data_IF_577216413757
#
_entry.id   IF_577216413757
#
_cell.length_a   1.000
_cell.length_b   1.000
_cell.length_c   1.000
_cell.angle_alpha   90.00
_cell.angle_beta   90.00
_cell.angle_gamma   90.00
#
_symmetry.space_group_name_H-M   'P 1'
#
loop_
_entity.id
_entity.type
_entity.pdbx_description
1 polymer ?
#
# COMPACT_ATOMS: atom_id res chain seq x y z
N UNK A 1 34.34 -8.95 21.54
CA UNK A 1 33.65 -8.44 22.55
C UNK A 1 32.66 -9.29 22.59
N UNK A 2 32.36 -10.11 23.22
CA UNK A 2 31.04 -10.92 23.53
C UNK A 2 30.00 -9.92 23.82
N UNK A 3 29.01 -9.75 22.83
CA UNK A 3 27.53 -9.10 23.40
C UNK A 3 26.54 -9.95 24.35
N UNK A 4 26.63 -11.29 24.17
CA UNK A 4 25.96 -11.98 25.07
C UNK A 4 26.79 -12.36 26.25
N UNK A 5 26.09 -12.56 27.58
CA UNK A 5 26.78 -12.94 28.97
C UNK A 5 25.71 -14.63 28.83
N UNK A 6 26.92 -15.68 29.27
CA UNK A 6 26.59 -17.16 29.16
C UNK A 6 25.81 -17.41 29.95
N UNK A 7 24.61 -16.83 30.53
CA UNK A 7 23.59 -17.45 31.43
C UNK A 7 22.03 -16.45 31.32
N UNK A 8 21.55 -16.49 30.30
CA UNK A 8 20.61 -16.17 29.77
C UNK A 8 19.73 -16.88 29.79
N UNK A 9 18.41 -17.61 31.07
CA UNK A 9 17.88 -18.40 31.24
C UNK A 9 16.59 -17.90 31.14
N UNK A 10 15.69 -17.93 29.77
CA UNK A 10 14.66 -17.04 29.95
C UNK A 10 13.81 -18.57 29.72
N UNK A 11 12.40 -18.62 30.55
CA UNK A 11 11.57 -19.64 30.01
C UNK A 11 10.99 -19.52 29.14
N UNK A 12 11.11 -19.82 28.24
CA UNK A 12 9.89 -19.29 26.93
C UNK A 12 8.88 -20.10 26.71
N UNK A 13 9.22 -21.82 26.67
CA UNK A 13 8.45 -22.87 26.99
C UNK A 13 6.87 -22.90 27.65
N UNK A 14 7.69 -21.80 29.67
CA UNK A 14 6.23 -22.07 30.36
C UNK A 14 5.12 -20.99 29.57
N UNK A 15 5.73 -19.45 29.16
CA UNK A 15 5.01 -18.49 28.67
C UNK A 15 4.54 -19.07 26.81
N UNK A 16 4.72 -19.90 26.69
CA UNK A 16 4.04 -20.48 25.03
C UNK A 16 2.70 -20.43 25.01
N UNK A 17 1.86 -20.51 25.99
CA UNK A 17 0.23 -20.42 25.84
C UNK A 17 0.34 -19.22 26.08
N UNK A 18 -0.03 -18.11 26.89
CA UNK A 18 0.03 -16.91 26.89
C UNK A 18 0.56 -16.23 25.27
N UNK A 19 1.66 -16.58 24.80
CA UNK A 19 1.91 -15.87 23.53
C UNK A 19 1.42 -16.33 22.24
N UNK A 20 0.70 -17.77 22.75
CA UNK A 20 -0.05 -18.45 21.64
C UNK A 20 -1.76 -17.46 21.44
N UNK A 21 -1.90 -17.30 22.82
CA UNK A 21 -3.49 -16.79 22.58
C UNK A 21 -3.47 -14.98 22.42
N UNK A 22 -1.87 -14.43 22.65
CA UNK A 22 -2.06 -13.04 22.08
C UNK A 22 -2.05 -13.07 20.38
N UNK A 23 -0.96 -14.29 19.92
CA UNK A 23 -0.65 -14.13 18.43
C UNK A 23 -2.46 -14.84 18.06
N UNK A 24 -3.20 -15.48 18.67
CA UNK A 24 -4.37 -15.44 17.93
C UNK A 24 -5.10 -14.51 17.94
N UNK A 25 -5.33 -13.60 18.43
CA UNK A 25 -6.27 -12.51 19.19
C UNK A 25 -5.01 -11.09 18.25
N UNK A 26 -3.78 -11.18 17.61
CA UNK A 26 -3.51 -10.33 16.90
C UNK A 26 -4.08 -10.76 15.26
N UNK A 27 -4.09 -12.59 15.06
CA UNK A 27 -4.61 -12.62 14.00
C UNK A 27 -6.27 -12.46 13.69
N UNK A 28 -6.88 -12.56 14.52
CA UNK A 28 -8.48 -12.13 14.63
C UNK A 28 -8.64 -10.89 14.50
N UNK A 29 -8.03 -9.77 14.97
CA UNK A 29 -8.10 -8.22 14.79
C UNK A 29 -7.51 -8.14 12.71
N UNK A 30 -6.61 -8.94 12.82
CA UNK A 30 -6.01 -8.59 10.90
C UNK A 30 -6.93 -8.82 10.66
N UNK A 31 -8.10 -10.30 10.36
CA UNK A 31 -8.83 -11.05 9.67
C UNK A 31 -9.74 -10.05 9.80
N UNK A 32 -10.58 -9.33 10.84
CA UNK A 32 -11.47 -8.56 11.23
C UNK A 32 -11.06 -7.52 10.56
N UNK A 33 -10.11 -6.37 10.57
CA UNK A 33 -9.47 -5.19 9.88
C UNK A 33 -9.75 -5.59 8.36
N UNK A 34 -9.62 -6.11 7.87
CA UNK A 34 -9.18 -6.58 6.18
C UNK A 34 -10.71 -6.95 6.30
N UNK A 35 -11.82 -7.70 7.21
CA UNK A 35 -13.10 -7.66 5.84
C UNK A 35 -13.84 -6.81 6.59
N UNK A 36 -13.61 -5.95 6.91
CA UNK A 36 -14.11 -4.38 7.32
C UNK A 36 -13.86 -3.04 6.74
N UNK A 37 -12.62 -3.00 6.53
CA UNK A 37 -11.85 -2.41 5.53
C UNK A 37 -11.66 -2.52 4.01
N UNK A 38 -11.53 -3.87 3.83
CA UNK A 38 -11.16 -4.38 2.40
C UNK A 38 -9.39 -4.17 1.88
N UNK A 39 -9.39 -4.76 1.20
CA UNK A 39 -7.92 -4.57 0.44
C UNK A 39 -8.20 -3.48 -0.61
N UNK A 40 -6.39 -2.78 -0.17
CA UNK A 40 -6.28 -1.76 -1.24
C UNK A 40 -5.89 -2.70 -2.40
N UNK A 41 -6.70 -2.85 -3.54
CA UNK A 41 -6.50 -3.65 -5.14
C UNK A 41 -5.36 -2.52 -5.91
N UNK A 42 -4.52 -3.54 -6.36
CA UNK A 42 -3.70 -3.09 -7.33
C UNK A 42 -3.90 -3.03 -8.88
N UNK A 43 -3.07 -2.36 -9.74
CA UNK A 43 -3.43 -2.30 -11.03
C UNK A 43 -3.80 -3.36 -11.59
N UNK A 44 -3.45 -4.55 -11.09
CA UNK A 44 -3.28 -6.02 -11.63
C UNK A 44 -4.63 -6.95 -11.20
N UNK A 45 -5.33 -5.97 -10.29
CA UNK A 45 -6.91 -6.43 -10.27
C UNK A 45 -8.03 -5.68 -9.84
N UNK A 46 -7.87 -3.96 -10.63
CA UNK A 46 -8.57 -3.15 -10.43
C UNK A 46 -8.35 -2.85 -12.21
N UNK A 47 -7.68 -2.66 -12.96
CA UNK A 47 -7.60 -2.38 -14.24
C UNK A 47 -7.45 -1.04 -14.40
N UNK A 48 -6.76 -0.38 -15.44
CA UNK A 48 -6.84 1.08 -15.67
C UNK A 48 -5.21 1.24 -16.19
N UNK A 49 -4.72 2.05 -16.32
CA UNK A 49 -3.74 3.07 -17.11
C UNK A 49 -3.18 3.65 -16.11
N UNK A 50 -1.36 3.00 -16.13
CA UNK A 50 0.11 3.25 -15.39
C UNK A 50 0.61 4.53 -16.42
N UNK A 51 0.90 5.49 -16.06
CA UNK A 51 1.70 6.22 -16.84
C UNK A 51 2.85 6.85 -16.47
N UNK A 52 3.80 6.76 -16.78
CA UNK A 52 5.44 7.38 -16.08
C UNK A 52 5.53 8.60 -16.98
N UNK A 53 5.52 9.68 -16.03
CA UNK A 53 6.11 11.27 -16.71
C UNK A 53 7.17 11.63 -16.38
N UNK A 54 8.27 11.73 -16.78
CA UNK A 54 9.39 12.37 -16.21
C UNK A 54 9.73 14.09 -16.48
N UNK A 55 9.64 14.78 -15.10
CA UNK A 55 9.50 16.08 -15.65
C UNK A 55 10.88 16.55 -15.42
N UNK A 56 11.71 17.79 -16.43
CA UNK A 56 12.73 18.59 -16.52
C UNK A 56 12.86 19.35 -14.91
N UNK A 57 12.41 19.17 -13.84
CA UNK A 57 12.15 20.17 -12.38
C UNK A 57 11.31 18.91 -11.82
N UNK A 58 11.81 18.95 -10.44
CA UNK A 58 11.09 18.54 -9.38
C UNK A 58 9.48 18.78 -9.22
N UNK A 59 8.53 17.47 -9.28
CA UNK A 59 7.61 17.45 -9.71
C UNK A 59 6.92 17.90 -8.24
N UNK A 60 6.06 18.50 -8.78
CA UNK A 60 4.81 18.57 -7.60
C UNK A 60 3.73 17.82 -7.49
N UNK A 61 3.67 16.92 -6.72
CA UNK A 61 2.55 15.43 -6.32
C UNK A 61 1.35 16.40 -6.35
N UNK A 62 1.19 17.53 -5.56
CA UNK A 62 -0.24 18.15 -5.05
C UNK A 62 -0.80 18.82 -5.89
N UNK A 63 -0.22 19.56 -6.90
CA UNK A 63 -0.92 20.22 -8.04
C UNK A 63 -1.09 19.29 -9.12
N UNK A 64 -0.29 18.09 -9.44
CA UNK A 64 -0.50 17.39 -10.37
C UNK A 64 -2.29 16.29 -10.24
N UNK A 65 -2.10 16.23 -8.94
CA UNK A 65 -2.73 15.44 -8.26
C UNK A 65 -4.65 16.44 -8.29
N UNK A 66 -4.52 17.54 -8.16
CA UNK A 66 -5.51 18.44 -7.54
C UNK A 66 -6.21 18.90 -9.65
N UNK A 67 -4.86 19.01 -10.70
CA UNK A 67 -5.18 19.54 -11.67
C UNK A 67 -6.08 17.79 -12.57
N UNK A 68 -5.32 16.82 -12.18
CA UNK A 68 -6.04 14.89 -12.64
C UNK A 68 -7.48 15.36 -11.70
N UNK A 69 -7.88 15.52 -10.59
CA UNK A 69 -9.14 15.72 -10.11
C UNK A 69 -10.29 16.80 -10.95
N UNK A 70 -9.36 17.95 -11.04
CA UNK A 70 -10.45 19.00 -11.75
C UNK A 70 -10.78 18.93 -13.11
N UNK A 71 -9.84 17.75 -13.50
CA UNK A 71 -10.18 16.92 -14.79
C UNK A 71 -10.95 15.67 -15.11
N UNK A 72 -11.72 15.77 -13.83
CA UNK A 72 -12.75 14.14 -14.21
C UNK A 72 -12.00 12.91 -13.19
N UNK A 73 -10.43 13.09 -12.92
CA UNK A 73 -10.27 11.96 -12.59
C UNK A 73 -9.22 12.15 -10.88
N UNK A 74 -10.66 12.42 -10.30
CA UNK A 74 -10.76 12.45 -8.85
C UNK A 74 -9.63 11.28 -7.89
N UNK A 75 -9.69 10.04 -8.30
CA UNK A 75 -9.76 9.18 -8.08
C UNK A 75 -8.07 8.70 -8.61
N UNK A 76 -7.44 9.49 -9.27
CA UNK A 76 -6.04 9.51 -9.91
C UNK A 76 -5.22 9.53 -8.24
N UNK A 77 -4.28 8.38 -8.65
CA UNK A 77 -2.96 8.44 -7.66
C UNK A 77 -1.44 8.97 -8.20
N UNK A 78 -0.67 9.82 -7.90
CA UNK A 78 0.17 10.30 -8.14
C UNK A 78 1.34 10.27 -7.31
N UNK A 79 2.55 9.36 -7.71
CA UNK A 79 3.68 9.18 -6.32
C UNK A 79 5.09 9.27 -7.49
N UNK A 80 5.95 9.69 -6.42
CA UNK A 80 7.14 9.67 -7.13
C UNK A 80 8.24 8.38 -7.48
N UNK A 81 8.97 7.94 -8.59
CA UNK A 81 9.05 6.73 -9.32
C UNK A 81 10.40 6.83 -9.20
N UNK A 82 11.71 6.18 -8.76
CA UNK A 82 12.99 6.95 -8.64
C UNK A 82 13.72 7.45 -8.38
N UNK A 83 12.93 9.11 -8.83
CA UNK A 83 13.42 10.31 -8.58
C UNK A 83 12.75 11.50 -8.26
N UNK A 84 12.94 12.26 -7.89
CA UNK A 84 11.92 13.72 -7.28
C UNK A 84 11.59 14.45 -8.87
N UNK A 85 11.68 13.62 -10.06
CA UNK A 85 11.77 14.27 -11.13
C UNK A 85 10.75 13.48 -11.79
N UNK A 86 10.64 12.39 -11.33
CA UNK A 86 9.45 10.76 -12.59
C UNK A 86 8.46 10.10 -11.43
N UNK A 87 7.35 10.95 -12.13
CA UNK A 87 6.00 11.03 -11.66
C UNK A 87 5.29 9.50 -11.92
N UNK A 88 4.85 8.73 -11.33
CA UNK A 88 4.08 7.90 -12.35
C UNK A 88 2.46 7.71 -11.67
N UNK A 89 1.43 7.92 -12.38
CA UNK A 89 0.16 8.43 -12.39
C UNK A 89 -0.85 7.50 -12.90
N UNK A 90 -1.45 6.10 -11.35
CA UNK A 90 -2.39 5.67 -11.92
C UNK A 90 -3.56 6.36 -11.67
N UNK A 91 -4.13 5.86 -12.89
CA UNK A 91 -5.73 6.55 -13.23
C UNK A 91 -6.95 5.19 -13.02
N UNK A 92 -7.40 4.88 -12.62
CA UNK A 92 -8.59 3.61 -12.23
C UNK A 92 -9.59 3.78 -13.81
N UNK A 93 -9.87 3.05 -14.09
CA UNK A 93 -11.57 2.97 -15.19
C UNK A 93 -12.38 3.81 -14.32
N UNK A 94 -12.91 4.34 -15.17
CA UNK A 94 -14.35 5.27 -14.45
C UNK A 94 -15.50 3.52 -14.29
N UNK A 95 -16.29 4.02 -13.20
CA UNK A 95 -17.18 2.58 -13.19
C UNK A 95 -18.24 2.88 -14.32
N UNK A 96 -18.11 1.66 -15.13
CA UNK A 96 -18.95 1.50 -16.10
C UNK A 96 -18.22 1.53 -18.03
N UNK A 97 -17.48 1.70 -17.71
CA UNK A 97 -17.28 1.17 -19.12
C UNK A 97 -15.67 -0.04 -19.26
N UNK A 98 -17.27 -0.82 -19.67
CA UNK A 98 -16.73 -2.16 -19.58
C UNK A 98 -15.23 -2.42 -20.74
N UNK A 99 -13.94 -2.54 -19.70
CA UNK A 99 -12.88 -2.52 -20.61
C UNK A 99 -12.44 -3.87 -21.73
N UNK A 100 -13.86 -4.55 -21.75
CA UNK A 100 -14.00 -5.88 -23.03
C UNK A 100 -14.20 -4.98 -24.55
N UNK A 101 -14.37 -3.72 -24.50
CA UNK A 101 -14.72 -3.31 -26.39
C UNK A 101 -13.52 -2.55 -26.78
N UNK A 102 -12.39 -2.83 -26.67
CA UNK A 102 -11.58 -1.46 -26.84
C UNK A 102 -10.06 -2.52 -27.64
#
# INVERSE_FOLDING_TARGET
MQLISNATNINFMGKRRITAIVSFVLLAISIGSLATRGLNFGIDFTGGVLIEVGYPDTADLVDIRRRLADGGFGDAIVQNFGSATDVLIRVLPEEGVDSRQM
#
